data_IF_752628051464
#
_entry.id   IF_752628051464
#
_cell.length_a   1.000
_cell.length_b   1.000
_cell.length_c   1.000
_cell.angle_alpha   90.00
_cell.angle_beta   90.00
_cell.angle_gamma   90.00
#
_symmetry.space_group_name_H-M   'P 1'
#
loop_
_entity.id
_entity.type
_entity.pdbx_description
1 polymer ?
#
# COMPACT_ATOMS: atom_id res chain seq x y z
N UNK A 1 4.93 1.46 12.14
CA UNK A 1 6.46 1.33 12.58
C UNK A 1 7.43 0.88 11.77
N UNK A 2 8.01 1.50 10.64
CA UNK A 2 8.74 0.38 10.07
C UNK A 2 9.54 0.02 11.26
N UNK A 3 10.42 -1.99 10.79
CA UNK A 3 11.25 -2.87 11.38
C UNK A 3 11.85 -3.59 10.41
N UNK A 4 12.80 -3.74 10.75
CA UNK A 4 13.99 -4.71 10.16
C UNK A 4 14.48 -5.89 10.30
N UNK A 5 15.24 -6.96 10.15
CA UNK A 5 16.43 -7.52 10.90
C UNK A 5 17.38 -7.17 11.50
N UNK A 6 18.10 -7.79 11.87
CA UNK A 6 19.38 -6.85 12.24
C UNK A 6 20.45 -6.17 11.21
N UNK A 7 20.49 -7.80 10.22
CA UNK A 7 21.12 -7.25 8.70
C UNK A 7 20.50 -7.06 7.66
N UNK A 8 20.74 -6.15 7.38
CA UNK A 8 19.98 -5.89 5.92
C UNK A 8 20.14 -6.10 4.34
N UNK A 9 21.72 -6.88 4.24
CA UNK A 9 22.34 -6.70 3.03
C UNK A 9 21.67 -6.92 1.89
N UNK A 10 21.66 -8.51 1.91
CA UNK A 10 20.78 -9.51 1.29
C UNK A 10 19.64 -9.09 0.67
N UNK A 11 18.86 -8.85 1.84
CA UNK A 11 17.19 -8.21 1.54
C UNK A 11 17.57 -7.10 0.38
N UNK A 12 17.88 -6.15 0.80
CA UNK A 12 18.54 -4.98 -0.13
C UNK A 12 19.21 -4.73 -1.42
N UNK A 13 19.66 -5.47 -1.48
CA UNK A 13 20.68 -6.00 -2.55
C UNK A 13 19.14 -7.05 -3.66
N UNK A 14 19.15 -7.46 -3.04
CA UNK A 14 17.61 -8.44 -3.83
C UNK A 14 16.22 -7.54 -4.06
N UNK A 15 15.78 -6.63 -2.91
CA UNK A 15 14.60 -5.51 -3.53
C UNK A 15 15.41 -4.48 -4.52
N UNK A 16 16.37 -4.25 -4.58
CA UNK A 16 17.03 -3.24 -5.37
C UNK A 16 16.79 -3.73 -7.16
N UNK A 17 16.89 -5.48 -7.45
CA UNK A 17 17.24 -5.82 -8.73
C UNK A 17 15.72 -5.86 -8.64
N UNK A 18 14.63 -6.11 -7.91
CA UNK A 18 13.81 -6.26 -8.20
C UNK A 18 12.71 -4.92 -8.61
N UNK A 19 12.94 -3.76 -8.02
CA UNK A 19 13.16 -2.43 -8.26
C UNK A 19 13.35 -1.97 -10.01
N UNK A 20 14.74 -2.45 -10.38
CA UNK A 20 14.44 -2.56 -11.84
C UNK A 20 13.64 -3.04 -12.68
N UNK A 21 12.92 -4.16 -12.10
CA UNK A 21 12.13 -4.68 -13.30
C UNK A 21 10.78 -4.64 -13.04
N UNK A 22 10.35 -4.03 -11.51
CA UNK A 22 9.15 -3.19 -11.00
C UNK A 22 8.37 -2.06 -11.91
N UNK A 23 7.04 -2.48 -12.10
CA UNK A 23 6.60 -1.37 -12.97
C UNK A 23 5.20 -0.83 -12.17
N UNK A 24 4.79 0.22 -12.39
CA UNK A 24 3.50 0.85 -11.76
C UNK A 24 2.42 0.37 -12.58
N UNK A 25 1.63 -0.56 -11.58
CA UNK A 25 0.19 -1.00 -12.08
C UNK A 25 -0.47 -0.60 -12.94
N UNK A 26 -1.38 -0.80 -13.80
CA UNK A 26 -2.19 -0.02 -14.77
C UNK A 26 -3.57 0.89 -14.02
N UNK A 27 -3.58 1.86 -13.98
CA UNK A 27 -4.49 2.49 -13.10
C UNK A 27 -6.07 2.08 -14.14
N UNK A 28 -6.67 1.37 -13.20
CA UNK A 28 -8.30 1.23 -14.24
C UNK A 28 -9.33 1.50 -13.65
N UNK A 29 -8.96 1.79 -12.56
CA UNK A 29 -10.47 1.74 -11.46
C UNK A 29 -10.21 3.91 -11.04
N UNK A 30 -11.17 4.15 -11.32
CA UNK A 30 -11.27 5.45 -11.10
C UNK A 30 -12.71 5.81 -9.42
N UNK A 31 -11.60 6.66 -8.57
CA UNK A 31 -12.69 7.19 -7.45
C UNK A 31 -12.97 8.61 -7.85
N UNK A 32 -13.76 8.96 -6.80
CA UNK A 32 -14.52 10.26 -7.24
C UNK A 32 -14.50 10.94 -5.67
N UNK A 33 -13.61 12.28 -5.52
CA UNK A 33 -13.15 13.10 -4.46
C UNK A 33 -14.57 14.10 -4.23
N UNK A 34 -15.28 13.94 -3.29
CA UNK A 34 -16.77 14.76 -3.12
C UNK A 34 -16.05 16.42 -3.13
N UNK A 35 -16.52 17.64 -3.19
CA UNK A 35 -16.82 18.35 -3.20
C UNK A 35 -17.19 19.02 -1.75
N UNK A 36 -16.12 19.69 -0.95
CA UNK A 36 -16.40 19.84 0.61
C UNK A 36 -16.80 21.16 0.37
N UNK A 37 -16.29 22.33 -0.53
CA UNK A 37 -17.03 23.63 -0.48
C UNK A 37 -17.71 23.98 -1.59
N UNK A 38 -18.76 24.79 -1.18
CA UNK A 38 -19.81 24.76 -2.60
C UNK A 38 -19.54 25.35 -3.93
N UNK A 39 -18.31 25.72 -3.96
CA UNK A 39 -17.23 26.05 -5.34
C UNK A 39 -16.31 25.44 -5.42
N UNK A 40 -16.27 24.57 -4.75
CA UNK A 40 -15.03 22.87 -5.35
C UNK A 40 -16.08 22.54 -6.75
N UNK A 41 -15.64 21.84 -7.46
CA UNK A 41 -15.70 20.94 -8.38
C UNK A 41 -15.07 19.47 -7.69
N UNK A 42 -16.31 18.21 -7.65
CA UNK A 42 -16.06 16.86 -8.09
C UNK A 42 -14.91 16.66 -8.75
N UNK A 43 -13.66 16.01 -8.36
CA UNK A 43 -12.71 15.41 -8.44
C UNK A 43 -12.67 13.71 -9.26
N UNK A 44 -12.30 13.45 -9.81
CA UNK A 44 -12.25 11.83 -10.18
C UNK A 44 -10.36 11.73 -9.89
N UNK A 45 -9.97 10.51 -9.69
CA UNK A 45 -8.86 10.32 -9.83
C UNK A 45 -8.87 8.53 -10.17
N UNK A 46 -7.67 8.21 -10.96
CA UNK A 46 -7.66 6.85 -11.04
C UNK A 46 -6.64 6.05 -10.48
N UNK A 47 -6.84 4.86 -10.23
CA UNK A 47 -5.67 3.80 -9.08
C UNK A 47 -6.19 2.80 -9.86
N UNK A 48 -4.95 1.69 -9.12
CA UNK A 48 -4.55 0.30 -9.41
C UNK A 48 -5.66 -0.38 -8.93
N UNK A 49 -5.92 -1.57 -9.25
CA UNK A 49 -6.94 -2.75 -8.14
C UNK A 49 -5.21 -3.22 -7.20
N UNK A 50 -5.83 -3.82 -6.21
CA UNK A 50 -4.64 -4.46 -5.40
C UNK A 50 -4.12 -5.52 -6.05
N UNK A 51 -5.26 -6.52 -6.85
CA UNK A 51 -5.05 -7.80 -7.55
C UNK A 51 -4.08 -7.24 -8.66
N UNK A 52 -3.57 -6.30 -9.77
CA UNK A 52 -3.33 -5.99 -10.30
C UNK A 52 -1.35 -5.33 -9.56
N UNK A 53 -1.37 -4.91 -9.04
CA UNK A 53 -0.33 -4.53 -8.11
C UNK A 53 0.17 -5.53 -7.51
N UNK A 54 -0.50 -6.74 -6.78
CA UNK A 54 0.02 -7.35 -5.65
C UNK A 54 0.24 -9.10 -7.36
N UNK A 55 0.11 -8.70 -7.78
CA UNK A 55 0.47 -9.88 -9.02
C UNK A 55 2.01 -9.38 -9.46
N UNK A 56 2.45 -8.00 -10.00
CA UNK A 56 3.12 -7.23 -10.47
C UNK A 56 4.29 -7.51 -9.31
N UNK A 57 3.90 -6.81 -8.24
CA UNK A 57 4.91 -7.22 -6.90
C UNK A 57 5.85 -8.96 -6.99
N UNK A 58 4.53 -9.99 -6.29
CA UNK A 58 5.00 -11.11 -6.18
C UNK A 58 5.64 -11.86 -7.55
N UNK A 59 5.28 -11.28 -8.66
CA UNK A 59 6.32 -12.15 -9.98
C UNK A 59 7.91 -11.47 -9.57
N UNK A 60 7.68 -9.96 -9.31
CA UNK A 60 9.44 -9.68 -9.64
C UNK A 60 9.89 -9.96 -8.43
N UNK A 61 9.50 -9.56 -7.06
CA UNK A 61 10.33 -9.62 -6.14
C UNK A 61 10.53 -11.72 -5.82
N UNK A 62 9.27 -12.16 -6.19
CA UNK A 62 9.95 -13.68 -6.22
C UNK A 62 10.91 -14.24 -6.68
N UNK A 63 11.11 -13.91 -7.92
CA UNK A 63 12.72 -13.94 -8.73
C UNK A 63 13.13 -13.90 -8.19
N UNK A 64 13.78 -12.61 -7.08
CA UNK A 64 14.80 -11.98 -6.25
C UNK A 64 14.68 -12.96 -5.05
N UNK A 65 14.15 -14.13 -5.18
CA UNK A 65 13.80 -14.68 -3.66
C UNK A 65 13.32 -14.33 -2.36
N UNK A 66 12.37 -12.80 -2.54
CA UNK A 66 11.60 -12.44 -1.25
C UNK A 66 10.19 -12.50 -1.56
N UNK A 67 9.64 -13.09 -0.24
CA UNK A 67 8.28 -13.39 -0.33
C UNK A 67 7.64 -12.24 0.57
N UNK A 68 6.36 -11.83 -0.07
CA UNK A 68 5.59 -10.68 0.58
C UNK A 68 4.76 -11.19 1.86
N UNK A 69 4.12 -10.93 2.44
CA UNK A 69 3.32 -11.18 3.80
C UNK A 69 2.31 -10.25 4.56
N UNK A 70 1.03 -10.63 4.13
CA UNK A 70 1.09 -9.48 4.97
C UNK A 70 -0.32 -10.19 5.59
N UNK A 71 -0.56 -9.94 7.01
CA UNK A 71 -1.20 -10.52 8.46
C UNK A 71 -2.04 -9.64 9.06
N UNK A 72 -2.85 -9.70 9.62
CA UNK A 72 -3.62 -8.99 10.62
C UNK A 72 -3.80 -8.90 11.62
N UNK A 73 -3.80 -8.03 12.54
CA UNK A 73 -3.19 -8.25 13.96
C UNK A 73 -5.14 -6.89 14.75
N UNK A 74 -4.77 -7.44 16.36
CA UNK A 74 -5.70 -6.13 16.96
C UNK A 74 -4.51 -5.57 17.77
N UNK A 75 -4.53 -3.89 17.56
CA UNK A 75 -4.07 -3.24 18.80
C UNK A 75 -4.84 -3.33 19.97
N UNK A 76 -4.66 -3.76 20.79
CA UNK A 76 -5.70 -3.46 21.78
C UNK A 76 -5.34 -2.10 22.80
N UNK A 77 -4.54 -1.33 22.67
CA UNK A 77 -4.13 -0.20 23.41
C UNK A 77 -5.10 0.94 22.43
N UNK A 78 -4.03 0.80 21.24
CA UNK A 78 -4.91 1.73 20.28
C UNK A 78 -6.63 1.86 20.39
N UNK A 79 -7.30 0.37 20.21
CA UNK A 79 -8.44 -0.32 19.94
C UNK A 79 -8.69 -0.19 18.58
N UNK A 80 -7.16 -0.45 17.77
CA UNK A 80 -7.05 -0.65 16.20
C UNK A 80 -7.08 -2.14 15.37
N UNK A 81 -7.91 -2.24 14.26
CA UNK A 81 -6.92 -3.55 13.59
C UNK A 81 -5.92 -3.06 12.46
N UNK A 82 -4.92 -3.79 13.04
CA UNK A 82 -3.66 -3.67 11.99
C UNK A 82 -3.23 -4.55 10.92
N UNK A 83 -2.22 -3.89 10.06
CA UNK A 83 -1.92 -4.56 8.84
C UNK A 83 -0.44 -4.58 8.87
N UNK A 84 0.18 -5.75 9.02
CA UNK A 84 1.88 -5.91 8.99
C UNK A 84 1.84 -6.36 7.68
N UNK A 85 2.98 -5.56 7.15
CA UNK A 85 3.47 -6.15 5.73
C UNK A 85 5.31 -6.66 5.67
N UNK A 86 4.95 -7.42 5.65
CA UNK A 86 6.33 -7.84 5.41
C UNK A 86 7.49 -8.28 3.96
N UNK A 87 8.33 -8.35 3.78
CA UNK A 87 9.39 -8.85 3.05
C UNK A 87 9.86 -9.74 3.91
N UNK A 88 10.06 -10.69 2.96
CA UNK A 88 10.61 -11.95 3.51
C UNK A 88 11.88 -12.60 2.46
N UNK A 89 13.25 -12.56 2.98
CA UNK A 89 14.47 -13.23 1.62
C UNK A 89 15.04 -14.12 1.98
N UNK A 90 15.17 -14.91 1.22
CA UNK A 90 15.61 -16.50 1.74
C UNK A 90 17.05 -16.57 2.28
N UNK A 91 17.81 -15.20 2.99
CA UNK A 91 18.47 -15.25 3.30
C UNK A 91 18.64 -15.07 5.07
N UNK A 92 16.93 -15.40 5.36
CA UNK A 92 16.41 -14.84 6.91
C UNK A 92 16.54 -13.57 7.27
N UNK A 93 16.69 -12.48 6.05
CA UNK A 93 16.61 -10.85 6.46
C UNK A 93 14.91 -10.64 5.80
N UNK A 94 14.76 -9.43 6.77
CA UNK A 94 13.45 -9.26 6.43
C UNK A 94 12.78 -8.03 6.66
N UNK A 95 12.00 -7.28 6.02
CA UNK A 95 11.79 -5.73 6.18
C UNK A 95 10.34 -5.70 6.25
N UNK A 96 9.64 -5.39 7.32
CA UNK A 96 8.13 -5.22 8.01
C UNK A 96 6.93 -3.58 8.09
N UNK A 97 6.39 -3.45 8.10
CA UNK A 97 5.60 -2.09 8.31
C UNK A 97 4.16 -2.03 8.79
N UNK A 98 3.85 -1.79 9.75
CA UNK A 98 2.45 -1.80 10.42
C UNK A 98 1.74 -0.49 9.69
N UNK A 99 0.17 -0.73 9.31
CA UNK A 99 -0.39 0.17 9.12
C UNK A 99 -2.33 0.14 9.50
N UNK A 100 -2.58 1.01 10.48
CA UNK A 100 -3.75 0.70 10.60
C UNK A 100 -4.81 0.37 9.66
N UNK A 101 -5.78 -0.13 9.76
CA UNK A 101 -6.85 -0.64 9.14
C UNK A 101 -8.03 0.65 9.72
N UNK A 102 -8.26 -0.19 10.80
CA UNK A 102 -9.67 0.56 10.60
C UNK A 102 -9.85 0.77 12.58
N UNK A 103 -11.15 1.02 13.56
CA UNK A 103 -11.35 1.01 14.90
C UNK A 103 -11.63 -0.61 14.78
N UNK A 104 -11.44 -1.23 16.42
CA UNK A 104 -11.87 -2.33 16.08
C UNK A 104 -13.30 -2.90 16.02
N UNK A 105 -14.15 -1.52 16.31
CA UNK A 105 -15.42 -1.56 16.21
C UNK A 105 -16.10 -2.06 14.85
N UNK A 106 -15.16 -1.48 14.05
CA UNK A 106 -15.78 -2.28 12.86
C UNK A 106 -15.56 -3.27 12.02
N UNK A 107 -15.36 -4.59 13.24
CA UNK A 107 -15.43 -6.03 13.06
C UNK A 107 -16.82 -6.22 13.00
N UNK A 108 -17.58 -5.32 13.48
CA UNK A 108 -19.33 -5.64 13.33
C UNK A 108 -19.97 -5.25 12.04
N UNK A 109 -18.84 -4.63 11.32
CA UNK A 109 -19.42 -4.30 9.50
C UNK A 109 -18.68 -4.60 8.19
N UNK A 110 -19.10 -6.17 8.10
CA UNK A 110 -18.01 -6.61 7.27
C UNK A 110 -17.59 -6.08 6.15
N UNK A 111 -18.20 -5.36 5.61
CA UNK A 111 -18.45 -4.75 4.47
C UNK A 111 -17.40 -3.22 4.22
N UNK A 112 -17.71 -2.22 5.40
CA UNK A 112 -16.77 -1.40 5.88
C UNK A 112 -15.26 -2.22 6.37
N UNK A 113 -15.08 -3.00 6.91
CA UNK A 113 -13.89 -3.71 6.71
C UNK A 113 -13.17 -4.28 6.22
N UNK A 114 -13.65 -5.08 5.65
CA UNK A 114 -13.67 -5.43 4.03
C UNK A 114 -12.54 -4.81 2.89
N UNK A 115 -13.60 -3.09 3.00
CA UNK A 115 -13.13 -2.05 2.15
C UNK A 115 -11.78 -1.13 2.59
N UNK A 116 -12.00 -1.03 3.85
CA UNK A 116 -10.64 -0.95 4.73
C UNK A 116 -9.51 -1.55 4.66
N UNK A 117 -9.78 -2.72 5.05
CA UNK A 117 -8.31 -3.30 4.79
C UNK A 117 -8.09 -3.67 2.88
N UNK A 118 -8.71 -3.85 2.28
CA UNK A 118 -8.37 -3.89 0.67
C UNK A 118 -7.50 -2.23 0.17
N UNK A 119 -8.27 -1.46 1.16
CA UNK A 119 -7.59 0.20 0.97
C UNK A 119 -5.84 0.09 1.75
N UNK A 120 -5.90 -0.58 2.73
CA UNK A 120 -4.66 -0.74 3.77
C UNK A 120 -3.71 -1.63 2.93
N UNK A 121 -3.79 -2.53 2.57
CA UNK A 121 -3.42 -3.39 1.60
C UNK A 121 -2.72 -3.14 0.53
N UNK A 122 -3.14 -2.38 -0.22
CA UNK A 122 -3.04 -1.43 -1.60
C UNK A 122 -1.73 -0.96 -1.00
N UNK A 123 -2.11 0.28 -0.23
CA UNK A 123 -1.11 1.17 0.61
C UNK A 123 -0.05 0.61 0.90
N UNK A 124 -0.19 -0.22 2.00
CA UNK A 124 0.93 -0.46 2.72
C UNK A 124 1.95 -1.38 1.49
N UNK A 125 1.58 -2.35 1.17
CA UNK A 125 2.33 -3.10 0.03
C UNK A 125 3.49 -2.31 -1.11
N UNK A 126 2.33 -0.81 -1.97
CA UNK A 126 2.55 -0.29 -2.41
C UNK A 126 4.01 0.87 -2.31
N UNK A 127 3.58 1.24 -0.89
CA UNK A 127 4.16 2.11 -0.21
C UNK A 127 5.92 1.71 0.34
N UNK A 128 5.45 0.39 0.27
CA UNK A 128 7.02 -0.36 1.22
C UNK A 128 7.98 -0.88 -0.37
N UNK A 129 7.60 -1.66 -1.37
CA UNK A 129 8.07 -1.61 -2.30
C UNK A 129 8.31 -0.79 -3.25
N UNK A 130 7.47 0.38 -3.19
CA UNK A 130 7.65 1.22 -4.19
C UNK A 130 7.49 1.67 -5.82
N UNK A 131 6.45 1.31 -6.11
CA UNK A 131 5.46 1.05 -6.28
C UNK A 131 4.53 2.24 -6.44
N UNK A 132 3.81 3.46 -7.64
CA UNK A 132 2.42 4.19 -7.62
C UNK A 132 2.00 3.64 -8.57
N UNK A 133 0.70 3.29 -7.74
CA UNK A 133 -0.87 2.80 -8.01
C UNK A 133 -1.60 3.87 -8.18
N UNK A 134 -1.52 5.09 -8.15
CA UNK A 134 -2.47 5.95 -7.83
C UNK A 134 -2.12 7.17 -8.86
N UNK A 135 -3.08 7.96 -9.41
CA UNK A 135 -2.45 9.59 -10.17
C UNK A 135 -2.42 10.03 -9.07
N UNK A 136 -1.05 11.63 -9.15
CA UNK A 136 -0.39 11.75 -8.01
C UNK A 136 -1.27 13.09 -8.06
N UNK A 137 -2.15 12.86 -7.22
CA UNK A 137 -3.16 13.96 -6.12
C UNK A 137 -2.43 15.48 -5.56
N UNK A 138 -0.76 14.93 -5.73
CA UNK A 138 -0.15 16.38 -5.83
C UNK A 138 0.50 16.94 -6.86
N UNK A 139 -0.02 16.46 -7.79
CA UNK A 139 -0.41 16.85 -8.80
C UNK A 139 -0.59 18.12 -8.93
N UNK A 140 -0.46 19.55 -9.23
CA UNK A 140 -0.90 20.50 -8.71
C UNK A 140 -2.12 20.80 -9.88
N UNK A 141 -3.09 20.53 -8.88
CA UNK A 141 -4.42 21.32 -9.80
C UNK A 141 -3.76 23.14 -9.82
N UNK A 142 -3.34 23.41 -11.10
CA UNK A 142 -2.87 24.36 -11.58
C UNK A 142 -4.00 25.52 -11.24
N UNK A 143 -5.02 25.03 -11.25
CA UNK A 143 -6.25 25.61 -11.23
C UNK A 143 -6.30 26.53 -9.67
N UNK A 144 -5.91 25.70 -8.68
CA UNK A 144 -5.47 26.53 -7.35
C UNK A 144 -4.39 27.21 -7.02
N UNK A 145 -3.06 26.97 -7.68
CA UNK A 145 -2.15 27.96 -7.57
C UNK A 145 -2.00 29.14 -8.20
N UNK A 146 -2.73 29.31 -9.42
CA UNK A 146 -3.13 30.49 -9.67
C UNK A 146 -4.30 31.73 -9.03
N UNK A 147 -4.82 31.24 -8.27
CA UNK A 147 -5.42 31.95 -7.15
C UNK A 147 -4.77 33.32 -6.71
#
# INVERSE_FOLDING_TARGET
MPRHSETIGAIAAALAKAQEELTNPEKSLTATIPAIFPRETTRTFRYASLSNGLDIVRKCLGRHEIATVQATGVDREAGLIQLTTTLAHSSGEWMSSDWPVCPVSETGAPHRMGAALTYARRYALFTLVGIAGEDDLDAPDLSLIHI
#
